data_IF_990453314089
#
_entry.id   IF_990453314089
#
_cell.length_a   1.000
_cell.length_b   1.000
_cell.length_c   1.000
_cell.angle_alpha   90.00
_cell.angle_beta   90.00
_cell.angle_gamma   90.00
#
_symmetry.space_group_name_H-M   'P 1'
#
loop_
_entity.id
_entity.type
_entity.pdbx_description
1 polymer ?
#
# COMPACT_ATOMS: atom_id res chain seq x y z
N UNK A 1 -7.81 24.33 -35.14
CA UNK A 1 -7.22 23.06 -34.94
C UNK A 1 -5.80 23.31 -36.06
N UNK A 2 -4.84 23.04 -35.20
CA UNK A 2 -3.23 22.75 -36.00
C UNK A 2 -3.16 21.58 -36.47
N UNK A 3 -3.09 21.89 -38.14
CA UNK A 3 -3.14 21.00 -38.84
C UNK A 3 -1.90 19.80 -39.19
N UNK A 4 -1.87 18.66 -38.47
CA UNK A 4 -0.60 18.03 -38.24
C UNK A 4 0.00 17.90 -39.59
N UNK A 5 1.34 18.20 -39.56
CA UNK A 5 2.13 17.78 -40.57
C UNK A 5 2.13 16.44 -41.42
N UNK A 6 2.11 16.01 -42.64
CA UNK A 6 2.31 14.40 -43.20
C UNK A 6 3.32 13.78 -42.08
N UNK A 7 4.55 14.57 -42.42
CA UNK A 7 5.71 14.42 -41.45
C UNK A 7 5.60 13.67 -39.82
N UNK A 8 4.64 14.63 -39.07
CA UNK A 8 4.58 14.25 -38.19
C UNK A 8 3.72 13.12 -37.58
N UNK A 9 2.64 12.80 -38.82
CA UNK A 9 2.00 11.37 -38.86
C UNK A 9 2.76 10.34 -39.08
N UNK A 10 3.37 10.47 -40.31
CA UNK A 10 4.47 9.29 -40.26
C UNK A 10 5.24 8.99 -39.43
N UNK A 11 5.84 9.77 -38.77
CA UNK A 11 6.47 9.84 -37.27
C UNK A 11 6.43 8.78 -36.77
N UNK A 12 4.51 9.53 -36.20
CA UNK A 12 4.02 8.72 -35.23
C UNK A 12 3.86 7.71 -35.73
N UNK A 13 3.34 6.59 -36.78
CA UNK A 13 2.92 5.31 -37.45
C UNK A 13 4.43 4.82 -36.77
N UNK A 14 4.95 5.53 -37.56
CA UNK A 14 6.50 4.52 -37.06
C UNK A 14 6.54 4.11 -35.57
N UNK A 15 6.91 5.42 -34.77
CA UNK A 15 6.61 4.68 -33.28
C UNK A 15 5.71 4.48 -32.59
N UNK A 16 4.61 3.54 -33.05
CA UNK A 16 3.28 3.18 -32.65
C UNK A 16 3.83 1.97 -32.93
N UNK A 17 4.63 1.39 -33.97
CA UNK A 17 4.58 0.02 -34.54
C UNK A 17 6.11 -0.46 -33.51
N UNK A 18 6.43 0.41 -33.20
CA UNK A 18 7.85 -0.12 -32.16
C UNK A 18 7.56 -0.55 -30.85
N UNK A 19 8.57 -1.28 -30.42
CA UNK A 19 8.10 -2.39 -29.17
C UNK A 19 8.59 -1.14 -28.01
N UNK A 20 8.14 -0.40 -27.20
CA UNK A 20 9.07 0.42 -25.90
C UNK A 20 9.48 -0.13 -25.40
N UNK A 21 9.31 -1.59 -25.00
CA UNK A 21 10.13 -2.22 -24.13
C UNK A 21 11.67 -2.58 -24.17
N UNK A 22 11.69 -2.88 -25.53
CA UNK A 22 13.06 -3.54 -26.61
C UNK A 22 13.94 -2.37 -27.04
N UNK A 23 12.79 -1.47 -27.48
CA UNK A 23 13.67 -0.38 -28.50
C UNK A 23 13.19 1.16 -27.98
N UNK A 24 13.49 0.84 -26.84
CA UNK A 24 13.02 2.46 -25.61
C UNK A 24 13.94 3.08 -26.71
N UNK A 25 15.71 3.20 -26.05
CA UNK A 25 16.72 3.77 -26.49
C UNK A 25 16.65 4.25 -28.11
N UNK A 26 16.43 3.86 -29.04
CA UNK A 26 15.93 4.04 -30.54
C UNK A 26 14.90 5.02 -30.82
N UNK A 27 13.33 4.74 -29.84
CA UNK A 27 12.61 5.57 -29.90
C UNK A 27 13.05 6.68 -29.71
N UNK A 28 13.39 7.01 -28.21
CA UNK A 28 14.38 8.69 -27.99
C UNK A 28 15.16 8.88 -28.23
N UNK A 29 16.21 8.16 -28.97
CA UNK A 29 17.22 8.94 -30.35
C UNK A 29 16.64 9.88 -31.37
N UNK A 30 15.76 8.44 -31.97
CA UNK A 30 14.58 8.85 -33.34
C UNK A 30 13.81 10.33 -33.26
N UNK A 31 13.15 10.63 -31.79
CA UNK A 31 12.85 11.48 -31.07
C UNK A 31 13.32 12.82 -31.42
N UNK A 32 14.48 12.51 -30.43
CA UNK A 32 15.58 13.53 -30.39
C UNK A 32 16.10 14.22 -32.21
N UNK A 33 15.98 13.41 -32.71
CA UNK A 33 16.59 14.00 -34.25
C UNK A 33 15.51 14.28 -35.20
N UNK A 34 14.15 13.83 -35.09
CA UNK A 34 13.24 14.27 -35.68
C UNK A 34 12.71 15.58 -35.33
N UNK A 35 12.76 16.13 -34.14
CA UNK A 35 12.74 17.38 -33.50
C UNK A 35 13.46 18.29 -33.26
N UNK A 36 14.77 17.75 -33.76
CA UNK A 36 16.19 18.59 -33.47
C UNK A 36 15.96 18.93 -31.77
N UNK A 37 15.78 18.05 -31.03
CA UNK A 37 16.30 18.11 -29.93
C UNK A 37 17.62 17.78 -29.53
N UNK A 38 18.46 18.92 -29.18
CA UNK A 38 20.22 18.61 -28.95
C UNK A 38 19.94 17.73 -27.85
N UNK A 39 19.52 16.76 -27.76
CA UNK A 39 20.33 15.48 -26.75
C UNK A 39 21.69 15.65 -26.68
N UNK A 40 22.03 16.93 -25.92
CA UNK A 40 23.23 16.23 -25.12
C UNK A 40 23.66 15.22 -24.90
N UNK A 41 24.42 14.88 -25.79
CA UNK A 41 24.72 13.39 -24.86
C UNK A 41 25.46 13.96 -23.89
N UNK A 42 25.36 13.17 -22.75
CA UNK A 42 25.39 13.41 -21.27
C UNK A 42 26.97 12.63 -21.79
N UNK A 43 27.62 13.58 -21.71
CA UNK A 43 28.99 12.70 -21.92
C UNK A 43 29.33 12.17 -20.53
N UNK A 44 29.26 10.67 -20.81
CA UNK A 44 29.61 9.33 -19.91
C UNK A 44 30.41 9.47 -19.10
N UNK A 45 31.01 10.80 -18.33
CA UNK A 45 32.52 10.66 -17.84
C UNK A 45 31.65 11.24 -16.23
N UNK A 46 31.19 11.59 -15.67
CA UNK A 46 30.38 11.47 -14.31
C UNK A 46 30.08 10.23 -14.46
N UNK A 47 31.11 9.50 -13.74
CA UNK A 47 30.38 7.86 -13.27
C UNK A 47 28.70 7.60 -12.93
N UNK A 48 28.18 7.50 -13.29
CA UNK A 48 26.67 7.48 -13.38
C UNK A 48 26.50 6.64 -11.79
N UNK A 49 25.59 7.04 -10.75
CA UNK A 49 25.51 6.25 -9.68
C UNK A 49 26.02 5.03 -9.33
N UNK A 50 26.21 3.89 -8.47
CA UNK A 50 26.43 2.74 -8.50
C UNK A 50 25.03 2.47 -8.31
N UNK A 51 24.39 1.26 -9.18
CA UNK A 51 22.81 0.44 -9.29
C UNK A 51 23.54 0.25 -7.97
N UNK A 52 24.10 -0.18 -7.17
CA UNK A 52 23.92 -1.23 -5.97
C UNK A 52 24.13 0.37 -4.68
N UNK A 53 24.71 1.52 -5.15
CA UNK A 53 24.34 2.47 -3.54
C UNK A 53 23.55 3.02 -4.03
N UNK A 54 22.49 3.29 -4.93
CA UNK A 54 21.04 3.41 -4.88
C UNK A 54 20.25 2.46 -4.12
N UNK A 55 20.49 0.72 -4.10
CA UNK A 55 19.80 -0.17 -3.41
C UNK A 55 20.46 0.05 -2.16
N UNK A 56 21.17 0.18 -1.68
CA UNK A 56 21.68 0.66 -0.29
C UNK A 56 20.98 1.64 0.55
N UNK A 57 20.89 2.70 -0.26
CA UNK A 57 20.11 3.92 0.06
C UNK A 57 18.66 3.89 0.55
N UNK A 58 18.12 2.68 -0.73
CA UNK A 58 16.86 2.40 -0.83
C UNK A 58 16.15 1.65 0.95
N UNK A 59 17.54 0.82 1.20
CA UNK A 59 17.65 -0.44 2.11
C UNK A 59 17.53 0.50 3.12
N UNK A 60 18.64 1.20 3.45
CA UNK A 60 18.54 2.01 4.52
C UNK A 60 17.18 2.98 5.18
N UNK A 61 16.62 3.85 3.70
CA UNK A 61 15.37 4.16 4.32
C UNK A 61 14.12 3.87 4.60
N UNK A 62 14.24 2.36 3.83
CA UNK A 62 13.43 1.33 3.89
C UNK A 62 13.19 0.99 5.77
N UNK A 63 14.40 0.38 6.14
CA UNK A 63 14.71 0.11 7.34
C UNK A 63 14.53 1.42 8.68
N UNK A 64 14.20 2.96 8.13
CA UNK A 64 13.79 4.07 9.10
C UNK A 64 12.64 4.10 9.04
N UNK A 65 12.05 3.77 7.81
CA UNK A 65 10.82 3.97 7.34
C UNK A 65 9.50 2.77 8.39
N UNK A 66 10.35 1.93 8.76
CA UNK A 66 9.88 0.31 9.50
C UNK A 66 9.75 1.00 10.95
N UNK A 67 11.07 1.84 11.08
CA UNK A 67 11.36 2.00 12.84
C UNK A 67 10.61 3.55 13.06
N UNK A 68 9.80 4.18 12.49
CA UNK A 68 9.49 6.09 12.02
C UNK A 68 8.66 5.95 13.32
N UNK A 69 7.59 5.30 13.76
CA UNK A 69 7.06 5.13 14.62
C UNK A 69 7.24 4.57 16.32
N UNK A 70 9.16 4.02 16.33
CA UNK A 70 9.04 3.47 17.43
C UNK A 70 10.16 3.64 18.09
N UNK A 71 10.88 3.88 17.02
CA UNK A 71 12.48 4.26 17.38
C UNK A 71 12.51 5.91 18.05
N UNK A 72 13.41 6.53 18.76
CA UNK A 72 13.84 8.14 19.14
C UNK A 72 13.90 9.09 17.58
N UNK A 73 13.13 10.01 17.63
CA UNK A 73 13.03 10.85 16.41
C UNK A 73 14.25 11.27 16.63
N UNK A 74 14.94 12.12 16.94
CA UNK A 74 16.66 12.17 17.23
C UNK A 74 17.04 11.21 16.05
N UNK A 75 17.59 10.19 16.73
CA UNK A 75 18.49 9.60 15.79
C UNK A 75 17.93 8.95 14.06
N UNK A 76 16.46 8.86 14.32
CA UNK A 76 15.90 8.57 13.29
C UNK A 76 16.29 10.02 12.03
N UNK A 77 15.76 11.38 12.64
CA UNK A 77 16.52 12.74 11.38
C UNK A 77 18.08 12.10 11.37
N UNK A 78 18.87 11.98 12.55
CA UNK A 78 20.80 12.07 12.16
C UNK A 78 20.75 11.22 11.00
N UNK A 79 20.26 9.83 11.10
CA UNK A 79 20.23 8.86 10.08
C UNK A 79 20.05 8.98 9.00
N UNK A 80 19.01 10.26 8.57
CA UNK A 80 18.28 10.34 7.60
C UNK A 80 19.01 11.57 7.25
N UNK A 81 19.86 12.41 7.67
CA UNK A 81 20.46 13.35 7.40
C UNK A 81 21.84 13.03 6.80
N UNK A 82 22.07 11.61 7.08
CA UNK A 82 23.47 11.06 7.17
C UNK A 82 23.35 9.92 5.62
N UNK A 83 22.58 10.04 4.91
CA UNK A 83 22.21 9.46 3.71
C UNK A 83 22.31 10.26 2.40
N UNK A 84 22.94 9.95 1.26
CA UNK A 84 24.13 10.58 0.38
C UNK A 84 22.09 10.46 -0.57
N UNK A 85 20.99 11.26 -0.07
CA UNK A 85 19.86 11.28 -1.18
C UNK A 85 20.19 12.19 -2.52
N UNK A 86 21.28 13.09 -2.27
CA UNK A 86 21.28 14.22 -3.48
C UNK A 86 21.29 13.46 -4.69
N UNK A 87 21.78 12.45 -5.03
CA UNK A 87 22.19 11.83 -6.14
C UNK A 87 20.68 11.41 -6.96
N UNK A 88 19.48 11.33 -5.89
CA UNK A 88 18.51 10.12 -6.07
C UNK A 88 17.05 11.04 -5.95
N UNK A 89 16.92 11.74 -7.08
CA UNK A 89 15.83 12.81 -6.65
C UNK A 89 14.33 11.91 -5.92
N UNK A 90 14.19 10.43 -6.26
CA UNK A 90 13.10 9.85 -5.98
C UNK A 90 13.39 9.82 -4.64
N UNK A 91 14.77 9.02 -4.34
CA UNK A 91 14.94 8.95 -2.72
C UNK A 91 14.73 10.06 -1.63
N UNK A 92 15.13 11.27 -2.18
CA UNK A 92 15.22 12.83 -1.40
C UNK A 92 13.71 13.21 -1.37
N UNK A 93 12.91 12.78 -2.50
CA UNK A 93 11.33 12.86 -2.36
C UNK A 93 10.79 11.90 -1.01
N UNK A 94 11.09 11.14 -0.69
CA UNK A 94 10.49 9.99 -0.02
C UNK A 94 11.60 10.76 1.64
N UNK A 95 12.50 10.96 0.97
CA UNK A 95 13.31 11.25 2.58
C UNK A 95 12.60 12.26 3.36
N UNK A 96 12.57 13.50 2.41
CA UNK A 96 11.81 14.53 2.82
C UNK A 96 10.32 14.77 3.43
N UNK A 97 9.45 13.40 3.27
CA UNK A 97 8.62 13.01 3.48
C UNK A 97 8.56 12.84 4.76
N UNK A 98 9.53 11.96 5.01
CA UNK A 98 9.75 10.96 6.34
C UNK A 98 10.17 12.54 7.68
N UNK A 99 11.09 12.92 6.89
CA UNK A 99 11.72 14.21 8.10
C UNK A 99 10.07 14.88 8.12
N UNK A 100 9.50 15.13 7.53
CA UNK A 100 7.98 16.21 7.54
C UNK A 100 7.14 15.35 9.04
N UNK A 101 7.43 14.01 8.29
CA UNK A 101 6.83 13.43 9.55
C UNK A 101 7.06 13.17 10.66
N UNK A 102 8.48 12.86 11.07
CA UNK A 102 9.51 12.97 11.79
C UNK A 102 9.45 14.33 12.93
N UNK A 103 8.99 15.34 12.54
CA UNK A 103 9.59 16.70 13.06
C UNK A 103 7.72 16.91 13.90
N UNK A 104 7.10 16.14 13.01
CA UNK A 104 5.62 16.17 13.55
C UNK A 104 5.10 15.35 14.50
N UNK A 105 5.73 14.50 14.76
CA UNK A 105 5.55 13.01 15.03
C UNK A 105 5.00 13.49 16.81
N UNK A 106 5.22 14.07 17.78
CA UNK A 106 4.64 14.27 18.93
C UNK A 106 3.00 15.23 18.79
N UNK A 107 3.28 16.00 17.76
CA UNK A 107 1.60 16.69 17.45
C UNK A 107 0.77 15.79 17.01
N UNK A 108 1.57 14.36 15.80
CA UNK A 108 0.09 13.52 15.92
C UNK A 108 0.06 12.78 17.29
N UNK A 109 1.19 12.16 18.16
CA UNK A 109 0.91 11.33 19.23
C UNK A 109 -0.43 12.38 20.59
N UNK A 110 -0.31 13.32 20.43
CA UNK A 110 -0.75 14.74 21.16
C UNK A 110 -2.69 14.60 20.22
N UNK A 111 -2.64 13.98 18.92
CA UNK A 111 -3.97 14.16 18.32
C UNK A 111 -5.49 12.96 18.83
N UNK A 112 -4.36 11.78 19.71
CA UNK A 112 -5.11 10.97 20.41
C UNK A 112 -6.03 11.01 21.31
N UNK A 113 -5.92 11.97 21.97
CA UNK A 113 -6.21 12.74 23.01
C UNK A 113 -7.66 13.20 23.00
N UNK A 114 -7.58 13.94 21.67
CA UNK A 114 -9.22 14.63 20.91
C UNK A 114 -9.88 14.04 20.40
N UNK A 115 -11.15 14.64 20.97
CA UNK A 115 -12.62 13.75 21.03
C UNK A 115 -12.91 13.32 19.55
N UNK A 116 -12.49 14.05 18.38
CA UNK A 116 -12.49 13.99 17.02
C UNK A 116 -12.18 12.70 16.28
N UNK A 117 -10.79 12.33 17.10
CA UNK A 117 -9.66 11.61 16.62
C UNK A 117 -10.78 10.09 16.19
N UNK A 118 -10.26 8.92 14.87
CA UNK A 118 -10.65 8.21 14.66
C UNK A 118 -9.71 7.30 14.54
N UNK A 119 -9.44 6.28 15.53
CA UNK A 119 -8.19 5.57 15.32
C UNK A 119 -8.11 4.62 14.13
N UNK A 120 -9.28 3.94 13.79
CA UNK A 120 -9.04 3.52 12.70
C UNK A 120 -8.87 4.17 11.10
N UNK A 121 -9.28 5.20 10.90
CA UNK A 121 -8.87 6.22 9.84
C UNK A 121 -7.54 6.35 10.20
N UNK A 122 -7.00 7.37 11.51
CA UNK A 122 -5.33 7.10 11.79
C UNK A 122 -4.51 6.15 11.27
N UNK A 123 -5.15 4.71 11.69
CA UNK A 123 -3.84 4.16 11.59
C UNK A 123 -4.04 3.58 9.88
N UNK A 124 -4.71 3.55 9.59
CA UNK A 124 -4.83 3.53 7.54
C UNK A 124 -4.10 4.79 6.89
N UNK A 125 -3.91 6.08 7.61
CA UNK A 125 -3.57 7.44 7.33
C UNK A 125 -2.07 7.22 7.43
N UNK A 126 -1.73 6.62 8.51
CA UNK A 126 -0.56 6.38 8.82
C UNK A 126 0.32 5.01 7.80
N UNK A 127 -0.49 4.32 7.44
CA UNK A 127 0.63 3.60 6.25
C UNK A 127 0.54 4.10 5.15
N UNK A 128 -0.76 4.68 4.79
CA UNK A 128 -0.63 5.88 3.67
C UNK A 128 0.64 7.03 3.60
N UNK A 129 0.75 7.65 4.73
CA UNK A 129 2.21 8.12 5.17
C UNK A 129 3.51 7.66 4.68
N UNK A 130 3.37 6.26 4.89
CA UNK A 130 4.72 5.80 5.00
C UNK A 130 4.79 4.38 3.89
N UNK A 131 4.06 4.06 3.18
CA UNK A 131 3.84 3.59 1.98
C UNK A 131 4.54 3.87 0.76
N UNK A 132 5.56 3.78 -0.31
CA UNK A 132 5.08 4.27 -1.13
C UNK A 132 4.47 4.49 -2.46
N UNK A 133 4.50 5.25 -2.94
CA UNK A 133 3.59 6.04 -4.30
C UNK A 133 2.79 4.47 -4.54
N UNK A 134 3.58 3.74 -5.22
CA UNK A 134 2.92 2.80 -5.97
C UNK A 134 1.59 1.59 -5.51
N UNK A 135 2.42 1.50 -3.96
CA UNK A 135 1.15 0.69 -3.56
C UNK A 135 0.47 1.62 -2.54
N UNK A 136 0.60 2.78 -1.85
CA UNK A 136 -0.57 3.86 -1.84
C UNK A 136 -1.64 3.71 -2.38
N UNK A 137 -1.95 3.70 -3.63
CA UNK A 137 -2.98 4.02 -4.69
C UNK A 137 -4.15 2.82 -4.00
N UNK A 138 -3.62 1.60 -3.99
CA UNK A 138 -4.41 0.54 -2.97
C UNK A 138 -5.06 0.90 -1.84
N UNK A 139 -4.41 1.56 -0.68
CA UNK A 139 -4.80 2.03 0.20
C UNK A 139 -5.76 3.16 0.50
N UNK A 140 -5.46 3.88 -0.23
CA UNK A 140 -6.41 5.04 -0.73
C UNK A 140 -7.80 4.72 -1.23
N UNK A 141 -7.77 3.43 -2.09
CA UNK A 141 -8.73 2.83 -2.80
C UNK A 141 -9.68 2.34 -1.61
N UNK A 142 -9.51 1.67 -0.51
CA UNK A 142 -9.98 0.71 0.46
C UNK A 142 -10.33 1.92 0.91
N UNK A 143 -9.78 3.39 1.50
CA UNK A 143 -10.73 4.02 2.88
C UNK A 143 -11.45 4.60 1.80
N UNK A 144 -11.20 5.04 0.04
CA UNK A 144 -12.53 5.60 -0.55
C UNK A 144 -14.14 4.90 -0.10
N UNK A 145 -13.67 3.08 -0.68
CA UNK A 145 -14.79 2.16 -0.63
C UNK A 145 -15.26 2.88 1.04
N UNK A 146 -14.43 2.14 2.30
CA UNK A 146 -15.15 2.37 3.62
C UNK A 146 -15.77 4.06 3.86
N UNK A 147 -15.52 5.08 3.06
CA UNK A 147 -15.65 6.23 2.94
C UNK A 147 -17.20 6.30 2.63
N UNK A 148 -17.83 5.15 1.69
CA UNK A 148 -19.20 4.95 1.19
C UNK A 148 -20.17 4.89 2.24
N UNK A 149 -19.84 4.51 3.46
CA UNK A 149 -20.93 4.30 5.05
C UNK A 149 -20.49 5.93 5.36
N UNK A 150 -21.83 6.38 5.91
CA UNK A 150 -22.22 7.80 5.98
C UNK A 150 -21.17 7.87 7.55
N UNK A 151 -21.40 7.19 8.52
CA UNK A 151 -21.12 6.82 9.68
C UNK A 151 -19.22 7.18 10.08
N UNK A 152 -18.51 6.22 8.83
CA UNK A 152 -17.13 6.39 8.12
C UNK A 152 -16.66 7.53 8.08
N UNK A 153 -17.62 8.14 7.16
CA UNK A 153 -17.59 9.80 6.60
C UNK A 153 -17.31 10.07 7.20
N UNK A 154 -18.53 10.42 8.07
CA UNK A 154 -18.63 11.53 9.12
C UNK A 154 -17.15 11.40 9.92
N UNK A 155 -16.92 10.67 10.73
CA UNK A 155 -15.68 10.24 11.79
C UNK A 155 -14.19 10.84 10.64
N UNK A 156 -14.05 10.12 9.82
CA UNK A 156 -12.68 10.33 8.71
C UNK A 156 -12.80 12.17 8.57
N UNK A 157 -14.13 12.44 7.82
CA UNK A 157 -13.90 13.75 7.50
C UNK A 157 -13.58 14.80 8.91
N UNK A 158 -14.14 14.49 10.39
CA UNK A 158 -13.44 15.33 11.62
C UNK A 158 -12.35 15.26 11.83
N UNK A 159 -11.77 13.93 12.05
CA UNK A 159 -10.08 13.87 11.20
C UNK A 159 -9.47 13.87 10.62
N UNK A 160 -10.10 14.15 9.60
CA UNK A 160 -9.26 15.17 8.20
C UNK A 160 -9.09 16.59 8.46
N UNK A 161 -10.30 16.99 8.87
CA UNK A 161 -10.39 18.82 9.63
C UNK A 161 -9.69 18.95 11.01
N UNK A 162 -9.63 18.00 11.41
CA UNK A 162 -8.39 18.01 12.84
C UNK A 162 -6.88 18.25 12.31
N UNK A 163 -6.58 17.19 11.24
CA UNK A 163 -4.80 16.87 10.99
C UNK A 163 -5.13 18.16 10.38
N UNK A 164 -6.13 18.87 9.40
CA UNK A 164 -5.55 20.13 8.85
C UNK A 164 -5.67 21.29 9.72
N UNK A 165 -5.88 21.36 11.11
CA UNK A 165 -5.93 22.69 12.24
C UNK A 165 -4.53 22.18 12.32
N UNK A 166 -4.03 20.81 13.42
CA UNK A 166 -3.22 20.75 14.13
C UNK A 166 -1.61 20.53 13.86
N UNK A 167 -1.83 19.86 12.65
CA UNK A 167 -0.66 18.98 11.70
C UNK A 167 -0.90 19.65 10.46
N UNK A 168 -1.00 20.91 9.91
CA UNK A 168 -1.00 21.50 8.56
C UNK A 168 -0.05 20.57 7.73
N UNK A 169 1.53 20.44 8.06
CA UNK A 169 2.45 19.99 7.46
C UNK A 169 2.29 18.61 7.26
N UNK A 170 1.51 17.79 8.11
CA UNK A 170 1.25 15.81 7.52
C UNK A 170 0.05 16.43 6.72
N UNK A 171 -0.53 17.09 6.64
CA UNK A 171 -1.95 17.18 6.33
C UNK A 171 -1.09 17.49 4.33
N UNK A 172 -0.32 18.45 4.43
CA UNK A 172 0.49 19.22 3.33
C UNK A 172 0.77 17.98 2.28
N UNK A 173 1.59 17.07 3.06
CA UNK A 173 1.61 15.42 1.88
C UNK A 173 0.64 15.12 1.07
N UNK A 174 -0.46 14.97 1.66
CA UNK A 174 -1.65 14.41 1.20
C UNK A 174 -2.71 15.04 0.66
N UNK A 175 -2.81 16.50 0.67
CA UNK A 175 -3.92 17.29 0.46
C UNK A 175 -4.82 17.00 -0.62
N UNK A 176 -4.37 16.95 -1.81
CA UNK A 176 -5.52 16.56 -2.63
C UNK A 176 -6.20 15.12 -2.65
N UNK A 177 -5.62 13.95 -2.17
CA UNK A 177 -6.32 13.23 -1.79
C UNK A 177 -7.29 12.92 -0.25
N UNK A 178 -6.97 13.91 0.90
CA UNK A 178 -7.37 14.16 1.90
C UNK A 178 -8.68 15.42 1.56
N UNK A 179 -8.08 16.06 0.69
CA UNK A 179 -9.75 17.17 -0.15
C UNK A 179 -10.44 16.53 -0.95
N UNK A 180 -9.89 15.55 -1.37
CA UNK A 180 -11.00 14.55 -2.23
C UNK A 180 -11.99 13.77 -1.52
N UNK A 181 -11.60 13.28 -0.18
CA UNK A 181 -12.38 12.60 0.51
C UNK A 181 -12.96 13.54 1.80
N UNK A 182 -12.70 15.06 1.49
CA UNK A 182 -13.73 16.00 2.57
C UNK A 182 -15.21 16.06 0.98
N UNK A 183 -14.53 16.22 0.10
CA UNK A 183 -15.86 16.60 -1.16
C UNK A 183 -16.47 15.30 -1.36
N UNK A 184 -16.09 14.09 -0.81
CA UNK A 184 -16.94 13.09 -1.06
C UNK A 184 -18.63 13.24 -0.92
N UNK A 185 -18.79 14.79 -0.17
CA UNK A 185 -20.61 14.54 0.35
C UNK A 185 -21.38 14.42 -0.92
N UNK A 186 -22.68 13.68 -1.09
CA UNK A 186 -24.06 13.19 -1.46
C UNK A 186 -23.85 13.75 -2.83
N UNK A 187 -23.40 13.03 -3.78
CA UNK A 187 -23.40 13.11 -5.11
C UNK A 187 -24.81 12.07 -5.31
N UNK A 188 -24.59 10.76 -4.35
CA UNK A 188 -25.10 9.89 -5.03
C UNK A 188 -26.29 9.37 -4.42
N UNK A 189 -27.39 10.24 -3.57
CA UNK A 189 -28.26 10.18 -2.97
C UNK A 189 -29.05 10.88 -3.53
N UNK A 190 -28.50 11.87 -4.75
CA UNK A 190 -29.79 12.82 -5.16
C UNK A 190 -30.36 12.25 -6.16
N UNK A 191 -29.93 10.88 -7.07
CA UNK A 191 -30.29 10.31 -8.25
C UNK A 191 -31.20 8.85 -7.44
N UNK A 192 -31.69 9.16 -6.74
CA UNK A 192 -32.64 8.84 -6.64
C UNK A 192 -34.07 9.08 -5.92
N UNK A 193 -34.07 10.21 -6.31
CA UNK A 193 -35.04 11.56 -6.24
C UNK A 193 -36.05 11.01 -7.32
N UNK A 194 -37.30 10.49 -7.56
CA UNK A 194 -38.29 10.58 -8.41
C UNK A 194 -38.26 10.64 -9.88
N UNK A 195 -38.01 9.39 -10.81
CA UNK A 195 -39.25 9.38 -11.51
C UNK A 195 -40.14 8.60 -10.98
N UNK A 196 -40.81 9.41 -10.30
CA UNK A 196 -42.39 8.98 -10.14
C UNK A 196 -42.74 9.90 -10.94
N UNK A 197 -43.33 8.27 -11.94
CA UNK A 197 -44.45 9.16 -13.16
C UNK A 197 -45.35 9.94 -12.38
N UNK A 198 -45.55 11.09 -12.92
CA UNK A 198 -47.03 12.01 -12.84
C UNK A 198 -48.32 11.42 -13.05
N UNK A 199 -48.64 10.20 -12.13
CA UNK A 199 -49.60 9.44 -12.90
C UNK A 199 -50.93 11.24 -12.57
N UNK A 200 -51.53 11.40 -13.62
CA UNK A 200 -52.67 11.97 -13.85
C UNK A 200 -53.60 11.84 -13.17
N UNK A 201 -54.09 12.57 -11.70
CA UNK A 201 -54.65 12.59 -10.77
C UNK A 201 -56.36 12.38 -11.71
N UNK A 202 -56.85 11.29 -12.13
CA UNK A 202 -58.37 11.46 -12.96
C UNK A 202 -58.98 11.08 -11.34
N UNK A 203 -59.99 11.64 -11.08
CA UNK A 203 -60.38 11.27 -9.80
C UNK A 203 -61.27 9.98 -9.98
N UNK A 204 -61.72 9.42 -8.65
CA UNK A 204 -63.07 8.24 -8.87
C UNK A 204 -61.92 7.04 -8.67
N UNK A 205 -61.80 6.14 -7.45
CA UNK A 205 -63.01 5.70 -6.42
C UNK A 205 -62.30 4.92 -5.75
N UNK A 206 -63.54 4.86 -4.42
CA UNK A 206 -63.20 4.19 -3.21
C UNK A 206 -62.92 2.68 -3.56
N UNK A 207 -61.97 2.27 -2.89
CA UNK A 207 -61.64 0.88 -3.43
C UNK A 207 -60.51 0.41 -2.23
N UNK A 208 -60.97 -0.51 -1.50
CA UNK A 208 -60.28 -1.12 -0.52
C UNK A 208 -59.19 -2.25 -0.59
N UNK A 209 -58.22 -2.04 -0.16
CA UNK A 209 -57.22 -3.09 0.28
C UNK A 209 -56.74 -4.30 -1.00
N UNK A 210 -55.54 -4.00 -1.34
CA UNK A 210 -54.65 -4.84 -1.90
C UNK A 210 -53.44 -4.79 -1.92
N UNK A 211 -52.50 -4.74 -0.44
CA UNK A 211 -50.92 -4.94 -0.56
C UNK A 211 -50.44 -5.72 -1.45
N UNK A 212 -49.95 -5.91 -2.36
CA UNK A 212 -49.16 -6.35 -3.43
C UNK A 212 -47.47 -6.33 -2.97
N UNK A 213 -47.69 -6.02 -2.10
CA UNK A 213 -45.87 -5.85 -1.45
C UNK A 213 -45.63 -7.43 -0.96
N UNK A 214 -46.42 -8.49 -0.57
CA UNK A 214 -45.63 -10.33 -0.88
C UNK A 214 -45.24 -10.57 -2.62
N UNK A 215 -45.81 -10.41 -3.14
CA UNK A 215 -45.70 -10.91 -4.53
C UNK A 215 -44.16 -10.51 -4.98
N UNK A 216 -44.07 -9.60 -4.46
CA UNK A 216 -42.55 -8.79 -4.80
C UNK A 216 -41.61 -9.69 -4.04
N UNK A 217 -41.61 -10.11 -3.11
CA UNK A 217 -40.52 -10.24 -2.01
C UNK A 217 -40.49 -12.04 -2.72
N UNK A 218 -41.50 -12.60 -3.40
CA UNK A 218 -41.28 -14.04 -3.75
C UNK A 218 -39.78 -13.95 -5.45
N UNK A 219 -40.57 -13.31 -6.22
CA UNK A 219 -39.76 -13.06 -7.50
C UNK A 219 -38.45 -12.58 -6.87
N UNK A 220 -37.99 -11.85 -6.06
CA UNK A 220 -36.65 -11.18 -5.97
C UNK A 220 -36.18 -13.02 -5.31
N UNK A 221 -36.70 -13.38 -4.54
CA UNK A 221 -36.08 -14.80 -3.89
C UNK A 221 -35.96 -15.85 -4.94
N UNK A 222 -36.50 -16.28 -5.97
CA UNK A 222 -36.64 -16.73 -7.40
C UNK A 222 -35.47 -16.20 -8.26
N UNK A 223 -35.36 -14.95 -8.25
CA UNK A 223 -34.09 -14.81 -9.09
C UNK A 223 -32.85 -15.32 -8.69
N UNK A 224 -32.95 -14.98 -7.21
CA UNK A 224 -31.38 -15.24 -6.28
C UNK A 224 -31.19 -16.82 -6.29
N UNK A 225 -32.19 -17.54 -6.33
CA UNK A 225 -31.79 -19.06 -6.33
C UNK A 225 -31.55 -19.47 -7.47
N UNK A 226 -31.58 -19.07 -8.98
CA UNK A 226 -31.77 -19.21 -10.19
C UNK A 226 -30.23 -18.63 -10.50
N UNK A 227 -29.50 -17.66 -9.59
CA UNK A 227 -28.34 -17.11 -10.03
C UNK A 227 -27.43 -18.16 -9.55
N UNK A 228 -27.63 -18.85 -8.12
CA UNK A 228 -26.97 -19.56 -7.18
C UNK A 228 -26.46 -20.82 -8.25
N UNK A 229 -27.26 -21.17 -8.90
CA UNK A 229 -27.57 -22.55 -9.78
C UNK A 229 -26.68 -22.44 -11.11
N UNK A 230 -26.82 -21.42 -11.48
CA UNK A 230 -25.82 -21.11 -12.38
C UNK A 230 -24.48 -20.73 -12.26
N UNK A 231 -23.89 -20.33 -11.36
CA UNK A 231 -22.26 -20.56 -10.71
C UNK A 231 -21.90 -21.90 -10.29
N UNK A 232 -22.72 -22.56 -9.81
CA UNK A 232 -22.27 -23.79 -9.67
C UNK A 232 -21.91 -24.88 -10.98
N UNK A 233 -22.72 -24.43 -12.11
CA UNK A 233 -22.38 -25.19 -13.04
C UNK A 233 -21.32 -25.40 -14.00
N UNK A 234 -20.52 -24.03 -14.01
CA UNK A 234 -19.08 -23.60 -14.11
C UNK A 234 -18.06 -24.42 -14.26
N UNK A 235 -18.15 -25.09 -12.63
CA UNK A 235 -17.14 -25.26 -12.31
C UNK A 235 -16.69 -27.13 -12.72
N UNK A 236 -17.27 -27.73 -13.56
CA UNK A 236 -17.72 -29.10 -13.50
C UNK A 236 -17.16 -29.43 -15.07
N UNK A 237 -16.37 -28.61 -15.63
CA UNK A 237 -16.29 -28.74 -17.29
C UNK A 237 -14.51 -29.01 -17.43
N UNK A 238 -13.96 -28.67 -16.70
CA UNK A 238 -11.93 -28.38 -17.37
C UNK A 238 -11.87 -30.09 -16.04
N UNK A 239 -11.61 -30.94 -15.95
CA UNK A 239 -10.82 -32.26 -16.18
C UNK A 239 -10.84 -32.48 -17.52
N UNK A 240 -9.61 -32.19 -18.48
CA UNK A 240 -9.52 -33.21 -19.42
C UNK A 240 -8.10 -33.67 -18.70
N UNK A 241 -7.92 -35.34 -18.44
CA UNK A 241 -6.76 -36.15 -18.25
C UNK A 241 -5.42 -35.89 -19.32
N UNK A 242 -4.13 -35.36 -18.76
CA UNK A 242 -3.18 -35.01 -19.73
C UNK A 242 -2.08 -36.52 -19.12
N UNK A 243 -1.93 -37.03 -20.01
CA UNK A 243 -0.78 -38.33 -19.85
C UNK A 243 0.48 -37.95 -19.07
N UNK A 244 1.27 -38.90 -18.61
CA UNK A 244 2.42 -38.94 -18.01
C UNK A 244 3.86 -38.55 -18.78
N UNK A 245 4.44 -37.29 -18.56
CA UNK A 245 5.82 -37.61 -19.64
C UNK A 245 6.75 -37.23 -18.24
N UNK A 246 7.48 -38.46 -18.09
CA UNK A 246 8.70 -38.43 -16.95
C UNK A 246 9.47 -37.21 -17.63
N UNK A 247 10.20 -36.32 -16.84
CA UNK A 247 11.23 -35.90 -17.25
C UNK A 247 12.23 -35.76 -15.43
N UNK A 248 13.32 -35.71 -15.53
CA UNK A 248 14.22 -36.17 -14.54
C UNK A 248 14.00 -34.86 -13.21
N UNK A 249 14.00 -35.61 -12.13
CA UNK A 249 14.20 -34.34 -10.58
C UNK A 249 15.48 -33.63 -10.84
N UNK A 250 14.99 -32.63 -11.05
CA UNK A 250 16.77 -31.78 -10.68
C UNK A 250 16.05 -30.98 -9.37
N UNK A 251 16.54 -31.33 -7.78
CA UNK A 251 16.17 -30.55 -7.06
C UNK A 251 16.73 -29.13 -6.66
N UNK A 252 15.58 -28.38 -6.99
CA UNK A 252 15.79 -26.91 -6.53
C UNK A 252 14.66 -26.52 -6.12
N UNK A 253 15.08 -26.10 -4.39
CA UNK A 253 13.95 -25.67 -3.72
C UNK A 253 13.22 -24.31 -4.19
N UNK A 254 12.42 -23.86 -4.61
CA UNK A 254 12.21 -22.67 -4.80
C UNK A 254 11.51 -21.92 -3.47
N UNK A 255 11.79 -20.51 -3.30
CA UNK A 255 11.74 -19.81 -1.89
C UNK A 255 10.15 -19.24 -2.70
N UNK A 256 9.37 -19.43 -1.48
CA UNK A 256 7.77 -18.60 -1.92
C UNK A 256 7.93 -17.51 -2.47
N UNK A 257 7.09 -16.71 -3.47
CA UNK A 257 7.58 -15.15 -4.38
C UNK A 257 6.67 -14.68 -3.35
N UNK A 258 7.05 -13.83 -3.20
CA UNK A 258 6.35 -12.52 -2.05
C UNK A 258 5.57 -12.17 -1.92
N UNK A 259 4.63 -12.28 -3.24
CA UNK A 259 3.67 -11.94 -4.01
C UNK A 259 2.23 -12.96 -3.87
N UNK A 260 2.70 -13.83 -3.05
CA UNK A 260 1.51 -15.00 -2.54
C UNK A 260 1.23 -14.25 -0.97
N UNK A 261 2.31 -14.13 -0.67
CA UNK A 261 2.36 -13.53 0.93
C UNK A 261 1.89 -12.24 1.21
N UNK A 262 1.57 -11.24 0.10
CA UNK A 262 0.71 -9.95 0.39
C UNK A 262 -0.55 -10.26 -0.22
N UNK A 263 -1.09 -11.49 -1.13
CA UNK A 263 -2.42 -12.16 -1.75
C UNK A 263 -2.98 -12.77 0.08
N UNK A 264 -2.27 -13.92 0.23
CA UNK A 264 -2.56 -14.61 1.88
C UNK A 264 -3.10 -13.08 2.88
N UNK A 265 -2.03 -12.34 2.86
CA UNK A 265 -2.28 -11.23 3.96
C UNK A 265 -3.43 -10.40 3.45
N UNK A 266 -3.57 -10.16 1.79
CA UNK A 266 -5.22 -9.51 2.01
C UNK A 266 -6.14 -9.93 2.21
N UNK A 267 -6.28 -11.44 1.71
CA UNK A 267 -7.40 -12.19 2.37
C UNK A 267 -7.85 -12.08 4.04
N UNK A 268 -6.64 -12.53 4.39
CA UNK A 268 -6.70 -12.48 5.92
C UNK A 268 -7.15 -11.06 7.03
N UNK A 269 -6.81 -9.89 6.21
CA UNK A 269 -7.62 -8.49 6.37
C UNK A 269 -8.91 -8.40 6.48
N UNK A 270 -8.83 -8.71 4.83
CA UNK A 270 -10.51 -8.94 4.80
C UNK A 270 -11.33 -9.61 5.64
N UNK A 271 -10.91 -10.83 6.38
CA UNK A 271 -11.53 -12.26 6.62
C UNK A 271 -11.73 -11.36 8.34
N UNK A 272 -10.92 -10.28 8.61
CA UNK A 272 -10.95 -10.03 10.08
C UNK A 272 -11.35 -8.84 10.40
N UNK A 273 -11.49 -8.28 8.74
CA UNK A 273 -12.67 -7.27 9.19
C UNK A 273 -14.25 -7.69 9.34
N UNK A 274 -14.30 -8.87 8.40
CA UNK A 274 -15.64 -9.34 8.42
C UNK A 274 -16.04 -10.05 9.64
N UNK A 275 -14.98 -10.98 10.28
CA UNK A 275 -15.37 -11.10 11.71
C UNK A 275 -15.54 -10.22 12.61
N UNK A 276 -15.48 -9.37 12.89
CA UNK A 276 -14.97 -8.15 13.44
C UNK A 276 -17.11 -7.96 13.28
N UNK A 277 -17.82 -7.91 12.49
CA UNK A 277 -19.68 -7.45 12.03
C UNK A 277 -20.00 -8.82 12.45
N UNK A 278 -19.77 -9.94 12.96
CA UNK A 278 -20.60 -10.71 13.35
C UNK A 278 -20.58 -11.31 14.79
N UNK A 279 -19.94 -10.21 15.97
CA UNK A 279 -19.66 -10.26 17.17
C UNK A 279 -20.93 -9.63 17.36
N UNK A 280 -21.45 -11.14 17.97
CA UNK A 280 -23.19 -10.44 18.81
C UNK A 280 -23.03 -9.56 19.89
N UNK A 281 -24.14 -8.79 19.98
CA UNK A 281 -23.66 -7.50 20.98
C UNK A 281 -23.96 -8.51 22.58
N UNK A 282 -22.98 -8.03 23.14
CA UNK A 282 -22.69 -8.12 24.38
C UNK A 282 -23.56 -8.07 25.35
N UNK A 283 -24.02 -8.75 25.79
CA UNK A 283 -25.11 -8.08 26.69
C UNK A 283 -24.65 -8.26 28.33
N UNK A 284 -24.18 -6.75 28.60
CA UNK A 284 -23.48 -6.60 29.62
C UNK A 284 -24.55 -6.92 30.88
N UNK A 285 -23.98 -7.56 31.77
CA UNK A 285 -24.56 -7.85 32.96
C UNK A 285 -24.06 -6.56 33.88
N UNK A 286 -25.04 -6.00 34.41
CA UNK A 286 -24.69 -5.55 35.08
C UNK A 286 -23.49 -5.59 36.47
N UNK A 287 -22.88 -4.56 36.95
CA UNK A 287 -22.37 -4.89 38.01
C UNK A 287 -22.56 -3.41 39.19
N UNK A 288 -22.83 -3.50 40.19
CA UNK A 288 -22.99 -2.27 41.38
C UNK A 288 -21.51 -1.68 41.70
N UNK A 289 -21.43 -0.52 42.12
CA UNK A 289 -20.71 0.43 42.83
C UNK A 289 -19.89 1.54 42.01
N UNK A 290 -20.26 2.35 42.03
CA UNK A 290 -20.06 3.64 41.49
C UNK A 290 -18.65 4.32 41.69
N UNK A 291 -18.07 3.92 42.45
CA UNK A 291 -17.18 4.59 43.18
C UNK A 291 -15.34 4.09 43.00
N UNK A 292 -15.28 2.74 42.14
CA UNK A 292 -14.13 2.38 41.77
C UNK A 292 -13.54 2.35 40.28
N UNK A 293 -14.40 3.05 39.43
CA UNK A 293 -14.64 3.45 37.90
C UNK A 293 -13.43 4.70 37.54
N UNK A 294 -12.83 5.65 38.60
CA UNK A 294 -11.99 6.45 37.79
C UNK A 294 -10.72 6.84 37.92
N UNK A 295 -10.31 5.46 39.24
CA UNK A 295 -9.05 4.98 38.86
C UNK A 295 -8.25 3.65 38.16
N UNK A 296 -8.94 2.98 37.33
CA UNK A 296 -8.60 1.90 36.25
C UNK A 296 -8.83 2.53 34.78
N UNK A 297 -8.95 3.58 34.49
CA UNK A 297 -8.78 3.98 33.01
C UNK A 297 -7.71 3.81 32.19
N UNK A 298 -6.83 4.29 32.69
CA UNK A 298 -5.18 4.92 32.28
C UNK A 298 -4.12 3.76 31.97
N UNK A 299 -4.55 2.71 32.33
CA UNK A 299 -3.59 1.51 31.99
C UNK A 299 -3.79 0.60 31.69
N UNK A 300 -5.05 0.32 30.99
CA UNK A 300 -5.40 -0.66 29.92
C UNK A 300 -5.65 -0.51 28.63
N UNK A 301 -4.54 0.46 27.73
CA UNK A 301 -3.80 -0.58 26.54
C UNK A 301 -2.85 -1.58 26.84
N UNK A 302 -3.09 -2.65 26.85
CA UNK A 302 -2.70 -3.82 26.88
C UNK A 302 -1.86 -4.20 25.44
N UNK A 303 -0.72 -3.62 25.17
CA UNK A 303 -0.26 -4.45 24.73
C UNK A 303 0.20 -5.36 24.47
N UNK A 304 -0.42 -6.32 24.42
CA UNK A 304 0.39 -7.66 24.63
C UNK A 304 1.71 -8.12 24.81
N UNK A 305 1.81 -7.99 26.34
CA UNK A 305 3.55 -8.26 26.40
C UNK A 305 3.78 -9.47 26.16
N UNK A 306 3.19 -10.77 25.45
CA UNK A 306 3.03 -11.72 25.30
C UNK A 306 3.21 -12.10 23.68
N UNK A 307 3.13 -10.95 23.15
CA UNK A 307 3.22 -10.72 21.73
C UNK A 307 4.40 -10.02 21.51
N UNK A 308 4.70 -9.04 22.20
CA UNK A 308 6.02 -8.84 22.38
C UNK A 308 7.39 -9.41 22.74
N UNK A 309 6.81 -9.99 23.89
CA UNK A 309 8.00 -11.36 24.09
C UNK A 309 8.05 -12.68 23.12
N UNK A 310 6.93 -12.83 22.49
CA UNK A 310 7.03 -13.63 21.12
C UNK A 310 8.13 -12.69 19.64
N UNK A 311 7.75 -11.74 19.81
CA UNK A 311 8.56 -10.89 19.37
C UNK A 311 9.93 -10.94 18.97
N UNK A 312 10.24 -10.68 20.48
CA UNK A 312 11.60 -10.24 20.72
C UNK A 312 12.07 -12.06 20.82
N UNK A 313 11.63 -13.42 21.44
CA UNK A 313 12.35 -14.38 20.81
C UNK A 313 12.43 -14.87 19.69
N UNK A 314 11.77 -13.99 18.83
CA UNK A 314 11.94 -14.36 17.28
C UNK A 314 13.13 -13.69 16.72
N UNK A 315 13.41 -12.84 17.29
CA UNK A 315 14.38 -11.20 17.44
C UNK A 315 15.93 -11.47 18.02
N UNK A 316 15.62 -12.81 18.80
CA UNK A 316 17.46 -13.23 19.47
C UNK A 316 18.04 -13.51 18.25
N UNK A 317 19.25 -12.77 18.12
CA UNK A 317 20.09 -13.10 16.97
C UNK A 317 19.80 -14.45 17.05
N UNK A 318 20.34 -15.04 15.84
CA UNK A 318 20.43 -16.52 15.51
C UNK A 318 21.91 -16.35 15.48
N UNK A 319 22.93 -16.76 16.07
CA UNK A 319 24.20 -16.54 15.84
C UNK A 319 24.49 -16.68 14.49
N UNK A 320 24.53 -16.18 13.64
CA UNK A 320 24.82 -15.80 12.32
C UNK A 320 26.69 -16.35 12.53
N UNK A 321 27.10 -17.54 12.55
CA UNK A 321 28.39 -17.84 12.38
C UNK A 321 28.39 -17.44 10.98
N UNK A 322 28.79 -16.09 10.77
CA UNK A 322 29.15 -15.44 9.25
C UNK A 322 30.11 -15.99 8.60
N UNK A 323 29.99 -16.96 7.55
CA UNK A 323 30.80 -17.45 6.53
C UNK A 323 31.35 -16.84 6.00
N UNK A 324 31.53 -15.66 6.37
CA UNK A 324 32.52 -14.49 5.84
C UNK A 324 33.48 -13.50 6.83
N UNK A 325 33.80 -14.23 7.98
CA UNK A 325 34.48 -13.82 8.87
C UNK A 325 35.90 -13.76 8.57
N UNK A 326 36.59 -12.70 8.15
CA UNK A 326 37.70 -12.62 7.28
C UNK A 326 38.88 -12.75 8.66
N UNK A 327 38.32 -13.26 9.39
CA UNK A 327 40.09 -14.04 10.98
C UNK A 327 39.88 -15.64 10.52
N UNK A 328 40.03 -15.59 9.52
CA UNK A 328 41.30 -16.77 9.16
C UNK A 328 42.37 -16.36 8.99
N UNK A 329 43.30 -16.61 9.70
CA UNK A 329 44.08 -16.82 9.72
C UNK A 329 45.30 -17.73 8.71
N UNK A 330 45.30 -17.47 7.89
CA UNK A 330 45.42 -18.42 6.46
C UNK A 330 46.22 -17.58 5.43
N UNK A 331 46.85 -16.97 6.10
CA UNK A 331 48.29 -16.44 4.99
C UNK A 331 49.32 -16.14 5.87
N UNK A 332 49.69 -17.25 6.01
CA UNK A 332 51.52 -17.93 6.43
C UNK A 332 52.00 -16.53 5.36
N UNK A 333 53.21 -15.67 5.31
CA UNK A 333 54.00 -14.86 4.57
C UNK A 333 55.12 -15.87 3.58
N UNK A 334 54.12 -16.26 2.63
CA UNK A 334 55.87 -16.51 2.22
C UNK A 334 57.25 -16.13 1.88
N UNK A 335 58.12 -16.86 2.68
CA UNK A 335 59.70 -16.71 2.91
C UNK A 335 60.16 -16.36 1.55
N UNK A 336 60.73 -15.29 1.01
CA UNK A 336 60.87 -14.63 -0.34
C UNK A 336 62.82 -15.79 -0.22
N UNK A 337 63.10 -16.11 0.49
CA UNK A 337 64.66 -16.71 0.45
C UNK A 337 64.71 -18.43 -0.12
N UNK A 338 63.99 -18.32 -1.05
CA UNK A 338 64.23 -19.29 -2.11
C UNK A 338 65.03 -18.89 -3.30
N UNK A 339 66.31 -18.53 -3.65
CA UNK A 339 67.18 -18.37 -4.66
C UNK A 339 66.89 -19.82 -5.54
N UNK A 340 66.80 -19.77 -6.76
CA UNK A 340 66.55 -20.67 -7.88
C UNK A 340 67.90 -20.93 -8.24
N UNK A 341 68.70 -21.39 -8.15
CA UNK A 341 69.79 -21.44 -8.89
C UNK A 341 69.69 -21.96 -10.72
N UNK A 342 69.78 -21.64 -11.95
CA UNK A 342 69.56 -22.13 -12.99
C UNK A 342 71.30 -22.63 -13.23
N UNK A 343 70.46 -24.00 -13.64
CA UNK A 343 72.01 -25.37 -14.15
C UNK A 343 71.52 -25.12 -15.80
N UNK A 344 72.50 -24.86 -16.81
CA UNK A 344 72.30 -24.83 -17.89
C UNK A 344 73.08 -26.30 -18.37
N UNK A 345 72.50 -27.05 -19.02
CA UNK A 345 73.45 -28.11 -19.94
C UNK A 345 73.90 -27.17 -21.44
#
# INVERSE_FOLDING_TARGET
MSSSTPRTIDYLQRQLARNPVHESVDIVRARASEFDLETKQASSSEAAPSQENRQQVRKRLEQIRQHCFSAPVDQLLERLGQLPVGDFPELAALAGRLTVILKNRDKLAALTSHRRFDADFFSVLRKVLLTPAREVALLREQVMVSFRRPENRSRGQAMIRLLKANVPEVYALEADWLDSLLRLSLRGQVASTSLRPRTVQTASERGSGGSLWPLWSVLILLALVARIGMLHQEQSRDRRPSAPMQVPKVSSNPAKPESDALADWFEQVQEQMQQGRNRPPVVDSRPESSEDRMHSSIQDWGVDESALRRLDKLMEPMETTDPWSEDSDFYSPLDPSHSFEFNEP
#
